data_IF_982812402794
#
_entry.id   IF_982812402794
#
_cell.length_a   1.000
_cell.length_b   1.000
_cell.length_c   1.000
_cell.angle_alpha   90.00
_cell.angle_beta   90.00
_cell.angle_gamma   90.00
#
_symmetry.space_group_name_H-M   'P 1'
#
loop_
_entity.id
_entity.type
_entity.pdbx_description
1 polymer ?
#
# COMPACT_ATOMS: atom_id res chain seq x y z
N UNK A 1 -38.38 78.46 -11.50
CA UNK A 1 -38.68 77.15 -10.08
C UNK A 1 -37.77 75.54 -10.51
N UNK A 2 -37.76 75.10 -11.73
CA UNK A 2 -37.73 74.07 -12.29
C UNK A 2 -36.61 73.28 -12.42
N UNK A 3 -35.56 74.81 -12.17
CA UNK A 3 -33.93 74.69 -13.22
C UNK A 3 -33.20 74.38 -11.38
N UNK A 4 -33.84 75.05 -10.28
CA UNK A 4 -33.27 75.48 -8.68
C UNK A 4 -33.36 74.27 -8.28
N UNK A 5 -34.82 73.26 -8.34
CA UNK A 5 -35.17 72.08 -7.96
C UNK A 5 -34.04 70.99 -8.26
N UNK A 6 -33.47 71.20 -9.52
CA UNK A 6 -32.79 70.53 -10.63
C UNK A 6 -31.65 70.35 -9.78
N UNK A 7 -30.87 71.55 -9.88
CA UNK A 7 -29.70 71.23 -8.91
C UNK A 7 -29.75 71.47 -7.42
N UNK A 8 -30.72 71.79 -6.84
CA UNK A 8 -30.73 71.23 -5.25
C UNK A 8 -30.61 69.65 -5.26
N UNK A 9 -31.28 68.71 -6.63
CA UNK A 9 -31.53 67.72 -6.17
C UNK A 9 -30.09 66.80 -6.33
N UNK A 10 -29.28 67.71 -7.58
CA UNK A 10 -27.69 67.11 -7.96
C UNK A 10 -26.91 67.37 -6.79
N UNK A 11 -27.24 68.23 -6.30
CA UNK A 11 -26.05 68.67 -5.10
C UNK A 11 -26.18 67.59 -3.52
N UNK A 12 -27.61 67.57 -3.36
CA UNK A 12 -28.25 66.41 -2.72
C UNK A 12 -27.39 65.06 -3.02
N UNK A 13 -27.16 64.75 -4.28
CA UNK A 13 -26.56 63.34 -4.79
C UNK A 13 -25.13 63.68 -4.61
N UNK A 14 -24.72 64.63 -4.68
CA UNK A 14 -23.02 64.45 -4.83
C UNK A 14 -22.91 64.88 -3.20
N UNK A 15 -23.82 64.73 -2.35
CA UNK A 15 -22.90 65.55 -1.04
C UNK A 15 -23.85 64.40 0.07
N UNK A 16 -24.24 63.38 -0.70
CA UNK A 16 -24.30 62.12 -0.07
C UNK A 16 -23.20 61.26 0.29
N UNK A 17 -22.39 60.61 1.51
CA UNK A 17 -21.39 60.27 1.67
C UNK A 17 -22.02 58.50 1.13
N UNK A 18 -20.79 58.37 0.51
CA UNK A 18 -20.88 56.64 -0.01
C UNK A 18 -20.44 55.93 0.95
N UNK A 19 -21.23 55.91 2.26
CA UNK A 19 -20.43 54.81 3.08
C UNK A 19 -20.18 52.96 2.50
N UNK A 20 -18.93 52.88 1.64
CA UNK A 20 -19.16 51.53 1.45
C UNK A 20 -18.10 50.57 2.58
N UNK A 21 -18.80 50.32 3.27
CA UNK A 21 -18.33 49.10 4.76
C UNK A 21 -17.83 48.15 3.99
N UNK A 22 -16.23 47.85 3.57
CA UNK A 22 -15.66 46.91 3.26
C UNK A 22 -15.47 45.82 4.64
N UNK A 23 -15.85 45.62 5.44
CA UNK A 23 -16.21 44.35 6.25
C UNK A 23 -17.41 43.57 6.05
N UNK A 24 -17.23 42.57 6.57
CA UNK A 24 -18.49 41.40 6.22
C UNK A 24 -18.77 40.59 7.61
N UNK A 25 -20.21 40.20 7.51
CA UNK A 25 -19.99 38.97 8.67
C UNK A 25 -20.51 38.05 7.77
N UNK A 26 -20.32 36.45 8.17
CA UNK A 26 -21.15 35.54 7.49
C UNK A 26 -21.81 34.95 8.54
N UNK A 27 -23.14 34.76 8.92
CA UNK A 27 -23.58 33.51 9.71
C UNK A 27 -24.62 34.64 10.28
N UNK A 28 -24.47 35.57 10.39
CA UNK A 28 -25.89 36.65 10.63
C UNK A 28 -26.07 38.18 10.42
N UNK A 29 -26.91 38.66 10.68
CA UNK A 29 -27.21 40.09 10.24
C UNK A 29 -26.39 41.29 11.05
N UNK A 30 -25.60 40.68 11.82
CA UNK A 30 -24.69 41.49 13.00
C UNK A 30 -23.85 42.33 12.27
N UNK A 31 -22.91 43.48 12.58
CA UNK A 31 -22.31 44.13 12.71
C UNK A 31 -21.09 43.05 12.79
N UNK A 32 -19.83 43.64 11.87
CA UNK A 32 -18.61 42.84 12.11
C UNK A 32 -17.79 43.30 13.14
N UNK A 33 -16.97 42.90 13.82
CA UNK A 33 -15.94 43.49 14.66
C UNK A 33 -15.27 44.10 14.23
N UNK A 34 -14.73 45.32 15.02
CA UNK A 34 -14.13 46.31 14.82
C UNK A 34 -12.78 45.74 14.43
N UNK A 35 -12.08 46.26 13.09
CA UNK A 35 -10.86 45.95 12.27
C UNK A 35 -10.96 44.37 11.62
N UNK A 36 -12.14 43.43 11.77
CA UNK A 36 -12.41 42.91 10.84
C UNK A 36 -12.76 42.44 9.31
N UNK A 37 -11.77 42.64 8.39
CA UNK A 37 -12.26 42.56 7.17
C UNK A 37 -13.67 41.45 7.00
N UNK A 38 -13.40 40.13 7.53
CA UNK A 38 -14.27 38.88 7.56
C UNK A 38 -14.70 38.64 8.54
N UNK A 39 -15.87 38.46 9.56
CA UNK A 39 -16.39 38.23 10.41
C UNK A 39 -17.45 36.41 10.74
N UNK A 40 -17.43 35.87 10.89
CA UNK A 40 -17.83 34.51 11.05
C UNK A 40 -18.49 34.36 12.05
N UNK A 41 -19.78 34.83 12.43
CA UNK A 41 -20.68 35.42 13.59
C UNK A 41 -22.13 34.85 13.27
N UNK A 42 -22.36 34.26 14.53
CA UNK A 42 -23.76 33.54 14.52
C UNK A 42 -24.40 34.47 15.85
N UNK A 43 -23.81 34.91 16.49
CA UNK A 43 -24.19 35.38 18.04
C UNK A 43 -23.16 37.51 18.48
N UNK A 44 -24.06 37.65 19.33
CA UNK A 44 -23.69 38.84 19.84
C UNK A 44 -23.14 38.60 21.06
N UNK A 45 -22.06 37.81 21.45
CA UNK A 45 -21.62 37.31 23.10
C UNK A 45 -20.19 38.09 22.89
N UNK A 46 -19.97 38.20 24.43
CA UNK A 46 -18.89 39.00 25.08
C UNK A 46 -17.80 38.13 24.78
N UNK A 47 -17.99 36.90 24.95
CA UNK A 47 -17.43 35.47 24.95
C UNK A 47 -16.39 35.81 23.28
N UNK A 48 -14.89 34.80 23.62
CA UNK A 48 -13.92 34.45 22.44
C UNK A 48 -14.88 33.88 21.42
N UNK A 49 -16.00 33.03 21.67
CA UNK A 49 -16.78 32.25 20.61
C UNK A 49 -18.00 32.86 20.57
N UNK A 50 -17.95 33.58 19.23
CA UNK A 50 -19.21 33.63 18.62
C UNK A 50 -19.79 33.13 17.20
N UNK A 51 -19.23 32.32 16.96
CA UNK A 51 -19.66 31.64 16.19
C UNK A 51 -19.25 29.52 16.42
N UNK A 52 -20.82 28.37 15.98
CA UNK A 52 -20.77 27.51 16.59
C UNK A 52 -20.32 26.33 15.02
N UNK A 53 -20.20 27.51 13.80
CA UNK A 53 -19.89 26.45 12.95
C UNK A 53 -18.58 27.51 11.94
N UNK A 54 -18.11 26.96 11.01
CA UNK A 54 -17.40 27.52 10.07
C UNK A 54 -17.31 27.69 8.63
N UNK A 55 -16.34 28.34 8.42
CA UNK A 55 -16.42 28.67 6.78
C UNK A 55 -15.89 27.22 5.95
N UNK A 56 -17.36 26.81 5.03
CA UNK A 56 -17.27 25.76 4.37
C UNK A 56 -16.19 26.15 2.81
N UNK A 57 -15.30 24.95 2.34
CA UNK A 57 -14.52 25.25 1.21
C UNK A 57 -15.25 24.02 -0.08
N UNK A 58 -15.22 24.94 -0.78
CA UNK A 58 -15.79 24.07 -1.91
C UNK A 58 -14.72 22.70 -2.21
N UNK A 59 -15.78 21.55 -1.65
CA UNK A 59 -15.32 20.16 -2.12
C UNK A 59 -15.36 19.60 -3.29
N UNK A 60 -13.96 19.32 -3.83
CA UNK A 60 -13.63 18.78 -4.86
C UNK A 60 -12.65 17.34 -5.23
N UNK A 61 -12.89 16.50 -6.22
CA UNK A 61 -11.61 15.87 -6.01
C UNK A 61 -10.77 16.28 -7.10
N UNK A 62 -9.49 16.37 -6.80
CA UNK A 62 -8.08 16.81 -7.34
C UNK A 62 -7.52 15.42 -7.96
N UNK A 63 -7.74 15.92 -9.64
CA UNK A 63 -7.56 14.53 -10.27
C UNK A 63 -5.53 15.09 -10.95
N UNK A 64 -5.14 16.32 -10.87
CA UNK A 64 -4.07 16.22 -10.83
C UNK A 64 -3.21 17.97 -9.99
N UNK A 65 -2.45 17.94 -9.55
CA UNK A 65 -1.59 19.37 -9.02
C UNK A 65 -0.77 20.26 -9.60
N UNK A 66 -0.72 19.93 -10.64
CA UNK A 66 -0.56 20.65 -11.84
C UNK A 66 -1.43 20.59 -13.08
N UNK A 67 -1.30 21.47 -14.67
CA UNK A 67 -1.89 21.32 -15.86
C UNK A 67 -1.44 19.98 -16.27
N UNK A 68 -2.04 19.03 -16.58
CA UNK A 68 -1.50 18.02 -17.66
C UNK A 68 -1.03 18.35 -19.08
N UNK A 69 -0.15 17.58 -19.55
CA UNK A 69 0.37 17.91 -20.93
C UNK A 69 -0.37 17.95 -21.84
N UNK A 70 -0.60 18.76 -22.53
CA UNK A 70 -1.80 19.54 -23.57
C UNK A 70 -2.94 20.20 -23.34
N UNK A 71 -3.22 20.02 -22.21
CA UNK A 71 -4.39 21.10 -21.21
C UNK A 71 -3.95 22.53 -21.12
N UNK A 72 -4.92 23.44 -21.25
CA UNK A 72 -5.04 24.63 -20.70
C UNK A 72 -6.07 25.28 -19.74
N UNK A 73 -6.79 24.71 -19.47
CA UNK A 73 -8.35 24.96 -18.68
C UNK A 73 -7.65 24.28 -16.83
N UNK A 74 -7.30 25.03 -15.88
CA UNK A 74 -7.56 24.67 -14.66
C UNK A 74 -8.68 23.14 -14.25
N UNK A 75 -9.83 23.55 -15.28
CA UNK A 75 -11.10 22.41 -14.70
C UNK A 75 -10.31 21.39 -15.13
N UNK A 76 -9.46 20.97 -16.20
CA UNK A 76 -9.02 19.31 -16.31
C UNK A 76 -8.02 19.10 -14.88
N UNK A 77 -7.89 20.05 -13.84
CA UNK A 77 -7.61 19.21 -12.97
C UNK A 77 -8.47 18.74 -11.72
N UNK A 78 -9.36 18.81 -11.66
CA UNK A 78 -11.08 18.88 -11.18
C UNK A 78 -11.99 17.86 -11.83
N UNK A 79 -11.95 16.81 -10.82
CA UNK A 79 -13.04 15.71 -11.32
C UNK A 79 -14.35 16.02 -11.61
N UNK A 80 -15.10 16.14 -12.78
CA UNK A 80 -16.37 16.62 -13.25
C UNK A 80 -16.46 17.86 -13.21
N UNK A 81 -15.44 18.74 -13.35
CA UNK A 81 -15.49 20.20 -13.73
C UNK A 81 -15.86 20.16 -15.02
N UNK A 82 -16.47 21.49 -15.29
CA UNK A 82 -17.14 21.73 -16.86
C UNK A 82 -16.45 23.06 -17.15
N UNK A 83 -16.64 23.37 -18.54
CA UNK A 83 -15.66 24.90 -18.85
C UNK A 83 -14.15 24.88 -18.77
N UNK A 84 -13.65 26.24 -19.40
CA UNK A 84 -12.74 26.54 -19.37
C UNK A 84 -12.44 26.92 -18.22
N UNK A 85 -11.70 27.02 -17.84
CA UNK A 85 -10.94 28.00 -16.71
C UNK A 85 -9.65 28.32 -17.05
N UNK A 86 -9.42 29.75 -17.15
CA UNK A 86 -7.87 30.42 -17.74
C UNK A 86 -7.20 30.41 -16.18
N UNK A 87 -6.17 29.25 -16.01
CA UNK A 87 -5.34 29.16 -14.68
C UNK A 87 -4.38 30.47 -13.86
N UNK A 88 -4.61 31.43 -14.95
CA UNK A 88 -3.87 32.58 -14.63
C UNK A 88 -5.04 33.59 -13.64
N UNK A 89 -6.42 33.65 -14.14
CA UNK A 89 -7.46 34.33 -13.73
C UNK A 89 -7.99 33.94 -12.52
N UNK A 90 -7.49 32.37 -11.86
CA UNK A 90 -8.56 31.63 -11.05
C UNK A 90 -7.29 31.61 -10.10
N UNK A 91 -5.89 32.18 -10.24
CA UNK A 91 -4.93 32.20 -8.93
C UNK A 91 -5.60 32.61 -7.84
N UNK A 92 -5.26 31.94 -6.76
CA UNK A 92 -5.67 32.52 -5.48
C UNK A 92 -7.26 30.98 -5.08
N UNK A 93 -7.74 30.41 -5.98
CA UNK A 93 -8.77 29.97 -5.91
C UNK A 93 -8.25 28.57 -4.42
N UNK A 94 -9.41 28.42 -3.88
CA UNK A 94 -9.28 27.39 -2.44
C UNK A 94 -9.93 26.32 -2.71
N UNK A 95 -9.69 25.32 -2.29
CA UNK A 95 -10.48 24.06 -2.61
C UNK A 95 -10.40 22.97 -1.75
N UNK A 96 -11.28 22.09 -0.96
CA UNK A 96 -10.83 21.41 -0.36
C UNK A 96 -11.31 20.10 -1.09
N UNK A 97 -9.89 19.05 -1.09
CA UNK A 97 -9.75 18.31 -2.01
C UNK A 97 -10.26 17.12 -0.90
N UNK A 98 -10.55 15.73 -1.95
CA UNK A 98 -11.46 14.34 -1.44
C UNK A 98 -10.92 13.86 -2.39
N UNK A 99 -9.82 12.83 -1.63
CA UNK A 99 -9.52 11.82 -2.13
C UNK A 99 -10.60 10.37 -2.48
N UNK A 100 -11.73 10.53 -1.91
CA UNK A 100 -12.64 9.53 -1.40
C UNK A 100 -11.87 8.52 -0.73
N UNK A 101 -12.71 7.20 -0.47
CA UNK A 101 -12.50 6.44 0.75
C UNK A 101 -11.37 5.44 0.14
N UNK A 102 -11.19 5.51 -1.47
CA UNK A 102 -9.86 4.73 -1.51
C UNK A 102 -8.56 5.76 -2.23
N UNK A 103 -8.14 6.96 -1.30
CA UNK A 103 -7.20 7.55 -1.58
C UNK A 103 -5.78 7.14 -1.91
N UNK A 104 -5.73 6.10 -1.19
CA UNK A 104 -4.64 5.22 -0.71
C UNK A 104 -4.53 4.17 -2.68
N UNK A 105 -5.45 4.76 -3.47
CA UNK A 105 -5.65 3.90 -4.86
C UNK A 105 -4.92 4.72 -5.70
N UNK A 106 -5.07 5.79 -5.59
CA UNK A 106 -4.71 6.84 -6.97
C UNK A 106 -2.91 7.15 -6.50
N UNK A 107 -2.43 6.66 -8.10
CA UNK A 107 -1.04 6.99 -8.61
C UNK A 107 -0.99 8.26 -7.94
N UNK A 108 -1.66 9.51 -8.33
CA UNK A 108 -1.82 10.77 -7.71
C UNK A 108 -2.09 10.98 -5.72
N UNK A 109 -0.50 11.11 -5.36
CA UNK A 109 -0.76 10.65 -4.08
C UNK A 109 -1.10 12.46 -3.53
N UNK A 110 -2.58 12.70 -4.13
CA UNK A 110 -3.06 14.64 -3.65
C UNK A 110 -3.74 14.14 -1.50
N UNK A 111 -3.56 14.34 -1.34
CA UNK A 111 -3.28 14.71 0.55
C UNK A 111 -4.93 15.66 0.39
N UNK A 112 -6.06 14.38 0.87
CA UNK A 112 -7.05 15.53 1.32
C UNK A 112 -6.81 16.73 2.40
N UNK A 113 -7.64 17.68 1.92
CA UNK A 113 -7.22 19.15 2.80
C UNK A 113 -7.59 19.92 1.72
N UNK A 114 -7.22 21.38 2.64
CA UNK A 114 -7.33 22.69 1.93
C UNK A 114 -6.50 22.61 0.74
N UNK A 115 -6.38 23.47 -0.18
CA UNK A 115 -4.93 23.36 -1.41
C UNK A 115 -5.41 25.09 -2.09
N UNK A 116 -4.58 25.58 -2.43
CA UNK A 116 -4.91 26.64 -3.28
C UNK A 116 -4.18 26.90 -4.56
N UNK A 117 -4.84 27.50 -5.58
CA UNK A 117 -4.16 27.18 -6.83
C UNK A 117 -3.37 28.18 -6.65
N UNK A 118 -1.82 28.32 -7.11
CA UNK A 118 -1.07 29.14 -7.47
C UNK A 118 -0.75 30.29 -8.42
N UNK A 119 -1.29 29.73 -10.03
CA UNK A 119 -0.70 30.18 -11.02
C UNK A 119 -0.63 29.12 -11.51
N UNK A 120 0.03 28.13 -10.84
CA UNK A 120 1.23 27.29 -11.86
C UNK A 120 0.34 25.49 -11.23
N UNK A 121 0.57 25.73 -10.03
CA UNK A 121 0.14 24.30 -9.53
C UNK A 121 -0.56 24.58 -8.22
N UNK A 122 -1.77 23.49 -7.64
CA UNK A 122 -1.95 23.33 -6.69
C UNK A 122 -1.30 23.41 -5.59
N UNK A 123 -1.02 24.19 -4.35
CA UNK A 123 -0.31 24.18 -3.23
C UNK A 123 -1.12 23.47 -2.23
N UNK A 124 -1.04 22.64 -1.11
CA UNK A 124 -1.57 22.07 0.05
C UNK A 124 -1.23 22.84 1.26
N UNK A 125 -2.14 23.53 1.47
CA UNK A 125 -1.97 25.04 2.86
C UNK A 125 -2.11 23.81 4.06
N UNK A 126 -1.94 22.14 4.46
CA UNK A 126 -1.34 21.93 5.68
C UNK A 126 0.15 21.86 5.71
N UNK A 127 0.52 22.55 6.77
CA UNK A 127 1.63 22.13 7.14
C UNK A 127 1.70 21.35 7.87
N UNK A 128 2.41 20.16 7.53
CA UNK A 128 1.96 18.44 8.28
C UNK A 128 3.51 19.53 8.97
N UNK A 129 3.12 19.40 10.42
CA UNK A 129 4.08 19.42 11.52
C UNK A 129 4.99 18.47 11.48
N UNK A 130 6.06 17.74 11.45
CA UNK A 130 6.52 16.77 11.41
C UNK A 130 6.48 16.39 12.84
N UNK A 131 5.83 15.68 13.51
CA UNK A 131 5.64 15.36 14.72
C UNK A 131 6.37 14.14 14.78
N UNK A 132 7.97 14.25 15.16
CA UNK A 132 8.42 12.92 15.08
C UNK A 132 8.40 11.56 15.48
N UNK A 133 8.34 10.51 14.72
CA UNK A 133 8.50 8.92 14.96
C UNK A 133 7.20 8.51 16.00
N UNK A 134 5.81 8.98 16.04
CA UNK A 134 4.94 8.99 16.40
C UNK A 134 4.04 7.65 15.84
N UNK A 135 3.70 6.76 16.65
CA UNK A 135 2.93 5.89 15.42
C UNK A 135 1.27 6.86 15.62
N UNK A 136 0.64 6.73 14.39
CA UNK A 136 -1.26 6.94 14.32
C UNK A 136 -1.97 5.91 15.31
N UNK A 137 -3.15 6.00 15.67
CA UNK A 137 -4.49 5.56 16.30
C UNK A 137 -4.08 3.88 15.39
N UNK A 138 -3.86 3.72 14.67
CA UNK A 138 -3.74 2.84 14.74
C UNK A 138 -2.41 2.12 14.34
N UNK A 139 -1.20 2.47 15.12
CA UNK A 139 -0.16 2.04 15.32
C UNK A 139 0.83 1.57 14.51
N UNK A 140 0.22 2.59 13.27
CA UNK A 140 1.28 2.81 11.81
C UNK A 140 2.65 3.68 12.29
N UNK A 141 3.64 3.75 11.86
CA UNK A 141 4.54 4.46 11.74
C UNK A 141 5.44 5.33 10.99
N UNK A 142 6.18 5.86 10.23
CA UNK A 142 7.13 5.73 9.27
C UNK A 142 8.45 5.23 9.60
N UNK A 143 9.17 4.94 8.80
CA UNK A 143 10.81 4.32 8.53
C UNK A 143 11.28 5.02 7.60
N UNK A 144 12.22 5.89 7.98
CA UNK A 144 12.98 6.81 7.32
C UNK A 144 14.52 5.76 7.12
N UNK A 145 14.55 5.55 5.80
CA UNK A 145 16.05 5.25 4.45
C UNK A 145 16.81 6.29 4.31
N UNK A 146 17.92 6.42 5.35
CA UNK A 146 18.92 7.44 5.30
C UNK A 146 19.68 7.18 3.96
N UNK A 147 19.84 5.35 3.34
CA UNK A 147 20.41 5.43 1.72
C UNK A 147 19.66 5.94 0.85
N UNK A 148 18.55 6.59 0.88
CA UNK A 148 17.85 7.04 -0.28
C UNK A 148 17.03 8.44 0.12
N UNK A 149 17.01 8.57 1.13
CA UNK A 149 16.06 9.25 2.05
C UNK A 149 14.68 9.23 1.55
N UNK A 150 13.95 7.72 1.17
CA UNK A 150 12.99 7.69 1.19
C UNK A 150 11.96 7.28 2.53
N UNK A 151 10.95 7.68 2.84
CA UNK A 151 10.02 7.37 3.92
C UNK A 151 9.19 5.85 3.51
N UNK A 152 8.55 4.66 4.23
CA UNK A 152 8.20 4.01 4.30
C UNK A 152 7.30 3.58 5.55
N UNK A 153 6.09 2.99 5.65
CA UNK A 153 4.86 2.82 6.22
C UNK A 153 5.48 1.61 6.62
N UNK A 154 5.13 1.83 8.17
CA UNK A 154 5.18 0.34 8.99
C UNK A 154 4.21 0.20 10.17
N UNK A 155 3.87 -1.37 9.73
CA UNK A 155 2.51 -1.74 11.35
C UNK A 155 2.64 -3.26 11.69
N UNK A 156 2.45 -3.51 12.81
CA UNK A 156 2.75 -4.58 13.50
C UNK A 156 1.76 -5.58 13.47
N UNK A 157 2.09 -6.98 13.20
CA UNK A 157 1.22 -8.29 13.22
C UNK A 157 1.64 -8.57 14.15
N UNK A 158 1.20 -8.82 15.34
CA UNK A 158 1.15 -9.36 16.23
C UNK A 158 2.55 -10.52 16.62
N UNK A 159 2.40 -11.41 16.49
CA UNK A 159 3.50 -12.61 16.97
C UNK A 159 4.77 -12.13 15.69
N UNK A 160 4.13 -12.14 14.44
CA UNK A 160 4.93 -11.70 13.41
C UNK A 160 5.86 -10.66 13.17
N UNK A 161 5.52 -9.82 14.25
CA UNK A 161 6.16 -8.57 14.04
C UNK A 161 6.05 -7.50 13.45
N UNK A 162 7.01 -6.44 13.43
CA UNK A 162 6.72 -5.18 12.45
C UNK A 162 7.31 -5.33 10.97
N UNK A 163 6.29 -4.84 10.24
CA UNK A 163 6.63 -4.98 8.78
C UNK A 163 6.52 -4.35 8.03
N UNK A 164 7.07 -3.67 7.00
CA UNK A 164 7.04 -2.45 6.15
C UNK A 164 5.79 -3.05 5.66
N UNK A 165 4.76 -1.61 5.13
CA UNK A 165 3.24 -1.74 4.59
C UNK A 165 3.17 -1.30 3.32
N UNK A 166 4.23 -1.00 2.56
CA UNK A 166 4.74 -0.76 1.16
C UNK A 166 5.77 -1.51 0.93
N UNK A 167 5.91 -2.08 -0.33
CA UNK A 167 6.45 -2.62 -1.28
C UNK A 167 7.85 -1.69 -1.25
N UNK A 168 9.41 -2.26 -1.55
CA UNK A 168 10.88 -2.10 -1.46
C UNK A 168 10.96 -1.27 -2.56
N UNK A 169 11.66 0.25 -2.56
CA UNK A 169 11.85 0.61 -3.72
C UNK A 169 13.45 1.54 -4.35
N UNK A 170 14.18 0.80 -2.89
CA UNK A 170 15.87 1.03 -2.59
C UNK A 170 16.29 0.78 -3.60
N UNK A 171 17.15 1.66 -4.86
CA UNK A 171 17.75 0.62 -5.90
C UNK A 171 19.96 1.35 -5.78
N UNK A 172 20.02 0.14 -5.14
CA UNK A 172 21.72 0.21 -4.83
C UNK A 172 22.32 0.68 -5.99
N UNK A 173 23.68 1.27 -5.63
CA UNK A 173 24.46 1.91 -6.99
C UNK A 173 25.29 0.67 -7.64
N UNK A 174 24.99 -0.60 -7.02
CA UNK A 174 25.58 -1.87 -7.77
C UNK A 174 24.50 -1.84 -8.70
N UNK A 175 23.10 -2.19 -8.97
CA UNK A 175 22.09 -2.42 -9.46
C UNK A 175 22.41 -1.92 -11.07
N UNK A 176 21.42 -2.66 -11.90
CA UNK A 176 21.51 -2.34 -13.14
C UNK A 176 20.03 -2.48 -13.71
N UNK A 177 19.59 -1.60 -13.96
CA UNK A 177 18.13 -1.79 -14.34
C UNK A 177 17.74 -3.33 -15.97
N UNK A 178 17.18 -3.93 -15.96
CA UNK A 178 16.88 -4.99 -16.69
C UNK A 178 15.61 -5.37 -16.82
N UNK A 179 15.22 -5.62 -18.57
CA UNK A 179 13.91 -6.48 -18.57
C UNK A 179 14.73 -8.36 -18.46
N UNK A 180 13.59 -9.19 -18.26
CA UNK A 180 13.94 -10.38 -17.64
C UNK A 180 14.27 -11.17 -19.33
N UNK A 181 15.33 -11.43 -19.42
CA UNK A 181 15.71 -12.62 -20.24
C UNK A 181 16.15 -13.76 -19.95
N UNK A 182 15.47 -14.88 -20.17
CA UNK A 182 16.18 -16.29 -20.30
C UNK A 182 17.44 -16.54 -19.78
N UNK A 183 18.41 -15.46 -19.83
CA UNK A 183 19.92 -15.52 -20.40
C UNK A 183 20.18 -14.98 -18.62
N UNK A 184 19.39 -14.31 -18.20
CA UNK A 184 19.55 -13.46 -16.93
C UNK A 184 20.20 -14.32 -16.26
N UNK A 185 21.01 -13.77 -15.68
CA UNK A 185 22.35 -14.33 -14.28
C UNK A 185 21.64 -14.75 -13.41
N UNK A 186 21.63 -15.50 -12.36
CA UNK A 186 21.02 -15.98 -11.19
C UNK A 186 22.01 -14.94 -10.01
N UNK A 187 23.47 -14.71 -9.96
CA UNK A 187 23.93 -14.01 -9.59
C UNK A 187 23.70 -11.91 -10.20
N UNK A 188 22.75 -11.89 -10.87
CA UNK A 188 22.81 -10.46 -11.55
C UNK A 188 21.95 -9.67 -10.81
N UNK A 189 22.31 -8.79 -9.92
CA UNK A 189 21.63 -8.13 -9.29
C UNK A 189 20.79 -6.50 -10.27
N UNK A 190 19.68 -6.76 -10.61
CA UNK A 190 18.63 -6.17 -11.99
C UNK A 190 17.63 -5.53 -10.74
N UNK A 191 16.90 -5.07 -11.12
CA UNK A 191 16.03 -3.96 -10.65
C UNK A 191 15.27 -3.72 -12.25
N UNK A 192 13.78 -3.92 -11.70
CA UNK A 192 12.43 -3.43 -13.19
C UNK A 192 11.44 -2.62 -12.28
N UNK A 193 10.76 -1.89 -12.77
CA UNK A 193 10.15 -0.92 -12.61
C UNK A 193 8.54 -1.50 -12.62
N UNK A 194 7.35 -2.03 -11.46
CA UNK A 194 6.24 -2.54 -12.34
C UNK A 194 5.69 -1.80 -13.18
N UNK A 195 4.70 -2.84 -14.52
CA UNK A 195 4.54 -1.79 -15.75
C UNK A 195 5.90 -1.14 -16.40
N UNK A 196 6.95 -1.63 -16.54
CA UNK A 196 7.96 -0.99 -17.18
C UNK A 196 7.97 -1.36 -18.75
N UNK A 197 8.70 -0.47 -19.33
CA UNK A 197 9.07 -0.99 -20.54
C UNK A 197 10.29 -2.21 -20.81
N UNK A 198 10.46 -3.21 -21.02
CA UNK A 198 11.60 -4.19 -20.81
C UNK A 198 12.51 -3.47 -21.99
N UNK A 199 12.21 -2.84 -23.24
CA UNK A 199 13.04 -2.26 -24.26
C UNK A 199 13.91 -0.87 -22.95
N UNK A 200 13.13 -0.21 -22.29
CA UNK A 200 13.66 0.48 -21.89
C UNK A 200 13.51 0.42 -20.28
N UNK A 201 14.13 -0.07 -19.60
CA UNK A 201 13.69 -0.95 -18.00
C UNK A 201 14.43 -0.09 -17.24
N UNK A 202 15.56 1.38 -16.95
CA UNK A 202 15.67 2.03 -16.53
C UNK A 202 14.10 3.30 -16.05
N UNK A 203 13.36 3.26 -17.25
CA UNK A 203 12.16 4.24 -17.42
C UNK A 203 11.70 4.16 -16.48
N UNK A 204 11.03 5.34 -15.27
CA UNK A 204 9.77 4.82 -14.57
C UNK A 204 8.80 5.54 -15.32
N UNK A 205 7.67 4.58 -14.92
CA UNK A 205 6.02 4.13 -15.66
C UNK A 205 5.20 5.56 -15.34
N UNK A 206 4.75 6.04 -16.13
CA UNK A 206 3.53 7.03 -16.00
C UNK A 206 2.73 6.65 -14.66
N UNK A 207 2.11 5.64 -14.39
CA UNK A 207 1.38 4.61 -13.56
C UNK A 207 2.19 4.56 -12.61
N UNK A 208 3.56 4.65 -12.00
CA UNK A 208 4.33 4.38 -11.33
C UNK A 208 3.93 4.94 -10.34
N UNK A 209 3.97 4.63 -8.55
CA UNK A 209 4.36 5.59 -7.69
C UNK A 209 4.98 4.75 -6.23
N UNK A 210 5.26 5.45 -5.43
CA UNK A 210 6.47 4.68 -4.62
C UNK A 210 6.20 3.92 -3.62
N UNK A 211 4.53 3.86 -3.41
CA UNK A 211 4.05 2.12 -2.49
C UNK A 211 4.02 1.04 -3.72
N UNK A 212 4.24 0.93 -4.87
CA UNK A 212 4.28 0.13 -5.78
C UNK A 212 5.72 -0.66 -5.69
N UNK A 213 6.62 0.12 -5.36
CA UNK A 213 8.00 -0.45 -5.14
C UNK A 213 8.93 -0.69 -6.46
N UNK A 214 9.79 -1.71 -6.39
CA UNK A 214 9.87 -1.82 -7.69
C UNK A 214 10.48 -3.72 -7.40
N UNK A 215 10.69 -4.25 -8.24
CA UNK A 215 11.14 -5.57 -8.62
C UNK A 215 12.36 -5.86 -8.18
N UNK A 216 13.30 -6.51 -7.82
CA UNK A 216 14.15 -7.35 -7.91
C UNK A 216 14.43 -8.88 -7.99
N UNK A 217 15.38 -8.98 -9.13
CA UNK A 217 16.05 -10.44 -8.71
C UNK A 217 16.46 -10.74 -7.31
N UNK A 218 16.44 -12.18 -7.48
CA UNK A 218 16.79 -12.39 -5.86
C UNK A 218 18.34 -11.99 -5.77
N UNK A 219 19.19 -11.59 -5.84
CA UNK A 219 20.28 -11.66 -6.05
C UNK A 219 20.65 -10.29 -5.27
N UNK A 220 19.87 -9.53 -6.10
CA UNK A 220 19.31 -7.96 -6.16
C UNK A 220 18.78 -7.80 -4.04
N UNK A 221 17.58 -8.46 -4.36
CA UNK A 221 16.94 -8.22 -3.18
C UNK A 221 17.69 -8.89 -1.94
N UNK A 222 18.88 -9.49 -1.53
CA UNK A 222 19.58 -9.78 -0.83
C UNK A 222 21.30 -9.62 -0.60
N UNK A 223 21.08 -8.39 -1.81
CA UNK A 223 22.51 -7.88 -1.69
C UNK A 223 23.80 -8.70 -2.02
N UNK A 224 23.32 -10.19 -2.77
CA UNK A 224 24.28 -11.48 -3.46
C UNK A 224 24.83 -11.99 -2.21
N UNK A 225 24.22 -11.87 -0.54
CA UNK A 225 24.33 -12.98 0.41
C UNK A 225 23.90 -14.60 0.37
N UNK A 226 23.48 -14.65 -0.56
CA UNK A 226 22.87 -16.03 -0.80
C UNK A 226 23.64 -16.55 -1.96
N UNK A 227 24.35 -15.53 -2.92
CA UNK A 227 24.51 -16.28 -4.44
C UNK A 227 25.37 -17.51 -4.05
N UNK A 228 24.87 -18.29 -4.88
CA UNK A 228 25.77 -20.08 -5.23
C UNK A 228 25.02 -20.91 -3.78
N UNK A 229 24.55 -20.57 -2.76
CA UNK A 229 23.81 -21.74 -2.10
C UNK A 229 22.94 -21.79 -2.57
N UNK A 230 23.19 -23.42 -2.71
CA UNK A 230 22.82 -25.06 -2.30
C UNK A 230 22.14 -25.71 -1.09
N UNK A 231 20.99 -25.21 -0.81
CA UNK A 231 20.51 -25.57 0.75
C UNK A 231 19.05 -25.04 0.75
N UNK A 232 18.41 -26.09 1.15
CA UNK A 232 16.67 -26.17 1.33
C UNK A 232 16.49 -25.41 2.69
N UNK A 233 16.25 -24.12 2.57
CA UNK A 233 16.37 -23.11 3.62
C UNK A 233 14.89 -22.90 4.19
N UNK A 234 13.96 -23.41 3.41
CA UNK A 234 12.19 -23.43 3.60
C UNK A 234 12.18 -24.19 4.84
N UNK A 235 11.36 -23.82 5.98
CA UNK A 235 10.67 -24.12 6.97
C UNK A 235 9.71 -25.47 6.90
N UNK A 236 10.40 -26.37 7.65
CA UNK A 236 9.76 -28.05 7.65
C UNK A 236 8.74 -28.05 8.56
N UNK A 237 9.40 -28.12 10.03
CA UNK A 237 8.61 -27.66 11.34
C UNK A 237 8.56 -27.08 12.01
N UNK A 238 7.95 -27.04 12.99
CA UNK A 238 7.71 -25.93 14.29
C UNK A 238 9.07 -25.45 14.47
N UNK A 239 9.81 -26.53 15.33
CA UNK A 239 11.53 -26.42 15.58
C UNK A 239 12.08 -25.74 14.34
N UNK A 240 13.02 -24.64 14.46
CA UNK A 240 13.60 -24.14 13.77
C UNK A 240 14.94 -25.43 13.35
N UNK A 241 15.10 -25.42 11.84
CA UNK A 241 16.02 -27.01 11.57
C UNK A 241 16.91 -26.28 11.33
N UNK A 242 18.23 -26.83 11.17
CA UNK A 242 19.62 -26.18 11.00
C UNK A 242 19.64 -25.46 9.56
N UNK A 243 19.14 -25.98 8.48
CA UNK A 243 19.08 -24.96 7.17
C UNK A 243 18.59 -23.93 6.84
N UNK A 244 17.72 -23.55 7.80
CA UNK A 244 17.10 -22.16 7.96
C UNK A 244 18.05 -21.23 8.25
N UNK A 245 17.50 -20.02 7.61
CA UNK A 245 17.96 -18.74 7.96
C UNK A 245 18.27 -18.03 8.90
N UNK A 246 17.31 -18.53 10.34
CA UNK A 246 18.10 -18.46 11.49
C UNK A 246 18.51 -18.93 11.84
N UNK A 247 19.15 -20.30 11.12
CA UNK A 247 20.61 -20.32 12.45
C UNK A 247 21.59 -20.54 11.20
N UNK A 248 21.59 -20.63 9.70
CA UNK A 248 22.73 -19.85 9.24
C UNK A 248 23.31 -18.91 8.94
N UNK A 249 22.43 -18.01 10.06
CA UNK A 249 22.91 -16.38 9.67
C UNK A 249 22.91 -15.68 10.97
N UNK A 250 22.70 -16.74 12.39
CA UNK A 250 22.87 -16.48 13.43
C UNK A 250 23.31 -15.65 14.31
N UNK A 251 23.40 -14.96 15.06
CA UNK A 251 24.55 -13.93 15.63
C UNK A 251 25.19 -14.49 16.51
N UNK A 252 24.87 -15.69 17.51
CA UNK A 252 25.82 -16.26 17.88
C UNK A 252 25.35 -18.16 17.91
N UNK A 253 26.16 -18.76 18.31
CA UNK A 253 25.86 -20.34 18.11
C UNK A 253 24.42 -20.65 19.26
N UNK A 254 23.45 -21.41 18.60
CA UNK A 254 22.30 -21.92 19.27
C UNK A 254 21.65 -20.47 19.52
N UNK A 255 21.55 -19.42 18.69
CA UNK A 255 20.72 -18.11 18.77
C UNK A 255 19.29 -18.09 18.35
N UNK A 256 19.41 -18.94 17.01
CA UNK A 256 18.68 -19.12 15.49
C UNK A 256 17.78 -17.98 15.44
N UNK A 257 18.87 -16.69 15.71
CA UNK A 257 17.63 -15.34 15.68
C UNK A 257 18.38 -13.96 13.65
N UNK A 258 18.87 -15.49 12.87
CA UNK A 258 19.55 -15.12 11.98
C UNK A 258 18.41 -14.31 10.81
N UNK A 259 19.19 -13.56 10.14
CA UNK A 259 18.42 -12.62 9.04
C UNK A 259 19.30 -12.46 7.70
N UNK A 260 18.66 -11.84 7.21
CA UNK A 260 19.56 -11.09 6.35
C UNK A 260 19.09 -9.87 5.08
N UNK A 261 19.68 -8.63 5.57
CA UNK A 261 19.61 -7.29 5.21
C UNK A 261 18.74 -7.05 4.41
N UNK A 262 19.59 -7.71 2.86
CA UNK A 262 19.50 -7.40 1.90
C UNK A 262 19.07 -5.37 1.55
N UNK A 263 17.78 -5.76 0.55
CA UNK A 263 17.58 -4.51 0.27
C UNK A 263 16.98 -3.34 1.32
N UNK A 264 16.29 -4.07 2.14
CA UNK A 264 16.28 -3.87 3.61
C UNK A 264 16.15 -2.36 4.48
N UNK A 265 16.11 -1.78 5.00
CA UNK A 265 17.01 -0.42 5.76
C UNK A 265 17.29 -1.05 6.68
N UNK A 266 18.24 -0.64 7.48
CA UNK A 266 19.10 -0.50 8.88
C UNK A 266 18.21 -1.34 9.47
N UNK A 267 18.58 -2.50 10.05
CA UNK A 267 17.63 -3.15 11.37
C UNK A 267 15.95 -3.37 10.60
N UNK A 268 16.21 -3.84 9.52
CA UNK A 268 15.04 -4.66 8.92
C UNK A 268 15.76 -6.07 8.08
N UNK A 269 15.48 -6.25 7.58
CA UNK A 269 15.49 -7.53 6.87
C UNK A 269 14.78 -8.16 5.80
N UNK A 270 15.36 -9.00 4.56
CA UNK A 270 13.96 -9.42 3.88
C UNK A 270 13.59 -10.88 4.54
N UNK A 271 12.53 -10.95 4.88
CA UNK A 271 11.47 -11.73 5.81
C UNK A 271 11.60 -13.37 4.71
N UNK A 272 12.30 -14.20 5.86
CA UNK A 272 13.05 -15.91 5.52
C UNK A 272 11.60 -16.07 5.37
N UNK A 273 11.00 -17.48 4.51
CA UNK A 273 10.19 -18.57 4.78
C UNK A 273 9.38 -18.85 6.29
N UNK A 274 10.18 -18.62 6.88
CA UNK A 274 9.48 -18.99 8.52
C UNK A 274 8.77 -17.50 9.22
N UNK A 275 9.54 -16.50 8.80
CA UNK A 275 8.99 -15.32 8.76
C UNK A 275 7.35 -14.89 7.89
N UNK A 276 7.43 -15.58 6.64
CA UNK A 276 6.14 -14.98 6.38
C UNK A 276 5.29 -16.41 6.78
N UNK A 277 5.83 -17.20 7.33
CA UNK A 277 4.36 -18.50 8.09
C UNK A 277 3.89 -17.81 9.11
N UNK A 278 4.92 -16.67 9.98
CA UNK A 278 4.30 -16.26 10.83
C UNK A 278 3.26 -15.53 10.51
N UNK A 279 3.87 -14.69 9.47
CA UNK A 279 2.84 -13.44 9.16
C UNK A 279 1.61 -13.79 8.65
N UNK A 280 1.52 -14.79 7.91
CA UNK A 280 0.38 -16.01 7.16
C UNK A 280 -0.51 -15.68 8.13
N UNK A 281 0.32 -16.76 9.32
CA UNK A 281 -0.79 -17.11 10.28
C UNK A 281 -1.41 -16.10 11.34
N UNK A 282 -0.32 -14.87 11.50
CA UNK A 282 -1.18 -13.67 12.16
C UNK A 282 -2.55 -13.11 11.20
N UNK A 283 -2.15 -13.09 10.00
CA UNK A 283 -3.58 -12.52 8.97
C UNK A 283 -4.77 -13.69 8.95
N UNK A 284 -4.48 -14.81 8.92
CA UNK A 284 -5.79 -15.49 9.47
C UNK A 284 -6.20 -15.25 10.53
N UNK A 285 -5.56 -15.59 11.33
CA UNK A 285 -6.31 -15.40 13.18
C UNK A 285 -6.80 -14.84 12.99
N UNK A 286 -6.38 -13.45 13.03
CA UNK A 286 -7.18 -11.77 13.31
C UNK A 286 -7.12 -11.01 11.98
N UNK A 287 -7.50 -11.40 11.07
CA UNK A 287 -8.20 -11.07 9.77
C UNK A 287 -8.86 -9.25 10.03
N UNK A 288 -9.77 -9.06 10.69
CA UNK A 288 -10.43 -8.28 10.89
C UNK A 288 -9.57 -6.90 11.35
N UNK A 289 -8.46 -7.41 12.42
CA UNK A 289 -7.59 -5.81 12.28
C UNK A 289 -6.54 -5.53 11.45
N UNK A 290 -6.19 -6.33 10.35
CA UNK A 290 -5.43 -5.77 9.23
C UNK A 290 -6.57 -5.50 7.89
N UNK A 291 -7.65 -6.18 7.89
CA UNK A 291 -8.69 -6.07 6.50
C UNK A 291 -10.02 -5.34 7.14
N UNK A 292 -10.81 -5.17 5.92
CA UNK A 292 -12.49 -5.03 6.11
C UNK A 292 -13.44 -5.67 6.40
N UNK A 293 -12.63 -6.57 6.72
CA UNK A 293 -13.67 -8.01 7.10
C UNK A 293 -14.31 -7.67 8.49
N UNK A 294 -15.84 -7.89 8.27
CA UNK A 294 -16.24 -8.07 9.68
C UNK A 294 -16.50 -9.58 10.25
N UNK A 295 -16.82 -9.39 11.80
CA UNK A 295 -17.01 -10.55 12.40
C UNK A 295 -17.88 -11.43 11.80
N UNK A 296 -19.14 -10.94 10.98
CA UNK A 296 -20.35 -11.55 10.90
C UNK A 296 -19.74 -12.60 8.76
N UNK A 297 -18.71 -11.96 8.17
CA UNK A 297 -18.28 -12.54 7.49
C UNK A 297 -17.53 -13.91 7.21
N UNK A 298 -17.54 -14.30 8.29
CA UNK A 298 -17.06 -15.42 9.06
C UNK A 298 -17.98 -16.52 9.72
N UNK A 299 -19.55 -16.89 9.96
CA UNK A 299 -20.06 -17.64 9.89
C UNK A 299 -19.53 -18.69 11.54
N UNK A 300 -18.47 -18.60 11.75
CA UNK A 300 -17.86 -19.49 13.61
C UNK A 300 -16.77 -18.50 13.65
N UNK A 301 -16.68 -18.58 15.19
CA UNK A 301 -15.85 -17.30 15.59
C UNK A 301 -14.38 -18.02 15.45
N UNK A 302 -13.33 -17.22 14.73
CA UNK A 302 -12.41 -17.35 15.01
C UNK A 302 -11.58 -17.79 16.92
N UNK A 303 -11.13 -19.20 16.94
CA UNK A 303 -10.53 -18.83 18.34
C UNK A 303 -11.19 -20.08 18.73
N UNK A 304 -12.88 -20.83 17.99
CA UNK A 304 -12.82 -22.00 18.74
C UNK A 304 -11.98 -22.82 18.09
N UNK A 305 -11.11 -23.42 19.66
CA UNK A 305 -10.41 -24.58 19.45
C UNK A 305 -11.30 -26.07 18.70
N UNK A 306 -11.21 -26.36 17.17
CA UNK A 306 -11.00 -27.50 16.70
C UNK A 306 -10.67 -28.29 17.12
N UNK A 307 -11.09 -28.95 18.43
CA UNK A 307 -10.11 -30.38 19.13
C UNK A 307 -10.60 -31.49 18.32
N UNK A 308 -11.23 -30.91 16.61
CA UNK A 308 -11.24 -32.48 15.99
C UNK A 308 -9.57 -32.87 15.39
N UNK A 309 -8.95 -33.84 16.40
CA UNK A 309 -7.79 -34.62 15.92
C UNK A 309 -8.50 -36.01 14.97
N UNK A 310 -7.71 -35.75 13.94
CA UNK A 310 -7.92 -36.56 12.60
C UNK A 310 -6.96 -37.84 13.15
N UNK A 311 -8.14 -39.03 14.11
CA UNK A 311 -7.48 -40.14 14.48
C UNK A 311 -6.83 -40.85 13.10
N UNK A 312 -6.12 -41.12 13.14
CA UNK A 312 -5.21 -42.37 12.38
C UNK A 312 -3.80 -41.85 11.51
N UNK A 313 -3.67 -41.14 11.69
CA UNK A 313 -2.07 -41.47 10.73
C UNK A 313 -1.09 -40.43 11.54
N UNK A 314 -0.10 -41.63 12.18
CA UNK A 314 1.08 -41.18 12.99
C UNK A 314 1.72 -40.97 11.69
N UNK A 315 2.20 -39.59 11.41
CA UNK A 315 3.64 -38.91 10.47
C UNK A 315 3.45 -37.55 10.63
N UNK A 316 3.82 -36.65 11.98
CA UNK A 316 4.87 -35.89 11.66
C UNK A 316 4.62 -34.53 11.09
N UNK A 317 3.44 -34.20 10.82
CA UNK A 317 3.18 -33.00 10.36
C UNK A 317 1.73 -32.38 11.42
N UNK A 318 2.38 -31.51 12.30
CA UNK A 318 2.34 -30.49 13.13
C UNK A 318 0.55 -29.72 13.08
N UNK A 319 -0.22 -30.71 14.18
CA UNK A 319 -1.55 -30.35 14.31
C UNK A 319 -1.45 -28.96 14.91
N UNK A 320 -2.59 -27.67 14.46
CA UNK A 320 -2.62 -26.42 15.07
C UNK A 320 -3.49 -25.81 13.60
N UNK A 321 -3.51 -26.10 12.02
CA UNK A 321 -4.42 -25.11 11.07
C UNK A 321 -4.89 -25.84 10.62
N UNK A 322 -6.24 -26.81 11.06
CA UNK A 322 -6.61 -27.75 10.66
C UNK A 322 -8.08 -27.26 10.06
N UNK A 323 -8.06 -27.36 8.50
CA UNK A 323 -9.17 -27.72 7.74
C UNK A 323 -10.39 -26.95 7.80
N UNK A 324 -10.49 -25.52 7.33
CA UNK A 324 -11.13 -25.16 5.69
C UNK A 324 -10.70 -24.46 5.17
N UNK A 325 -9.17 -23.89 5.15
CA UNK A 325 -8.47 -22.76 4.47
C UNK A 325 -7.27 -23.53 3.76
N UNK A 326 -6.98 -24.76 4.23
CA UNK A 326 -5.76 -25.50 3.62
C UNK A 326 -6.33 -27.04 2.66
N UNK A 327 -7.22 -26.44 2.15
CA UNK A 327 -7.43 -27.59 0.48
C UNK A 327 -5.95 -27.79 0.01
N UNK A 328 -4.90 -28.35 0.77
CA UNK A 328 -3.74 -28.75 -0.44
C UNK A 328 -4.04 -29.44 -1.47
N UNK A 329 -4.28 -28.26 -2.76
CA UNK A 329 -4.82 -29.00 -4.07
C UNK A 329 -3.91 -29.86 -4.48
N UNK A 330 -3.23 -30.90 -3.49
CA UNK A 330 -2.75 -32.57 -4.15
C UNK A 330 -3.73 -33.13 -3.63
N UNK A 331 -4.55 -33.14 -3.00
CA UNK A 331 -5.74 -33.73 -2.82
C UNK A 331 -6.97 -34.06 -2.98
N UNK A 332 -7.29 -32.93 -4.72
CA UNK A 332 -7.98 -33.57 -5.19
C UNK A 332 -7.94 -33.96 -6.38
N UNK A 333 -6.77 -34.56 -7.10
CA UNK A 333 -5.90 -35.24 -8.02
C UNK A 333 -4.54 -36.25 -7.35
N UNK A 334 -4.53 -37.11 -6.67
CA UNK A 334 -3.49 -38.46 -7.24
C UNK A 334 -3.51 -39.42 -6.03
N UNK A 335 -4.45 -40.61 -5.94
CA UNK A 335 -4.36 -42.28 -5.60
C UNK A 335 -2.58 -42.30 -4.93
N UNK A 336 -2.98 -42.66 -3.69
CA UNK A 336 -2.40 -43.17 -2.39
C UNK A 336 -1.11 -42.97 -2.52
N UNK A 337 -0.43 -41.96 -2.94
CA UNK A 337 1.26 -41.29 -2.71
C UNK A 337 1.36 -40.96 -1.47
N UNK A 338 1.96 -41.27 -0.64
CA UNK A 338 2.53 -40.49 0.26
C UNK A 338 3.35 -38.66 -0.18
N UNK A 339 3.35 -38.02 0.51
CA UNK A 339 4.06 -36.76 -0.24
C UNK A 339 5.48 -36.81 -0.15
N UNK A 340 5.88 -37.33 -1.38
CA UNK A 340 6.70 -37.45 -1.45
C UNK A 340 7.53 -35.60 -2.32
N UNK A 341 7.55 -34.76 -1.70
CA UNK A 341 9.13 -34.43 -1.91
C UNK A 341 9.28 -33.62 -1.27
N UNK A 342 10.26 -33.09 -0.40
CA UNK A 342 10.26 -31.56 0.62
C UNK A 342 10.83 -30.43 -0.77
N UNK A 343 9.76 -29.55 -1.37
CA UNK A 343 9.98 -28.96 -2.45
C UNK A 343 8.80 -28.84 -3.14
N UNK A 344 7.70 -28.94 -2.95
CA UNK A 344 6.67 -29.05 -3.77
C UNK A 344 6.06 -27.87 -3.54
N UNK A 345 5.15 -27.05 -4.64
CA UNK A 345 4.38 -25.97 -4.11
C UNK A 345 3.28 -26.41 -3.12
N UNK A 346 2.95 -25.42 -2.09
CA UNK A 346 2.04 -25.22 -0.84
C UNK A 346 1.20 -23.94 -0.59
N UNK A 347 -0.16 -24.61 -1.58
CA UNK A 347 -1.42 -23.30 -1.49
C UNK A 347 -2.07 -23.31 0.20
N UNK A 348 -2.17 -21.88 0.56
CA UNK A 348 -2.84 -21.64 1.66
C UNK A 348 -4.18 -20.85 1.51
N UNK A 349 -5.04 -20.92 2.53
CA UNK A 349 -6.12 -19.41 2.51
C UNK A 349 -7.00 -20.76 1.27
N UNK A 350 -8.43 -19.76 1.07
CA UNK A 350 -9.73 -20.37 0.54
C UNK A 350 -9.62 -20.80 -0.99
N UNK A 351 -10.31 -21.37 -1.55
CA UNK A 351 -10.91 -21.32 -2.84
C UNK A 351 -12.36 -21.04 -3.00
N UNK A 352 -12.93 -20.69 -1.84
CA UNK A 352 -14.11 -19.74 -2.05
C UNK A 352 -13.79 -18.40 -2.42
N UNK A 353 -14.99 -17.73 -3.55
CA UNK A 353 -14.33 -16.32 -3.98
C UNK A 353 -14.95 -15.19 -2.45
N UNK A 354 -13.96 -14.32 -2.21
CA UNK A 354 -14.11 -13.46 -1.52
C UNK A 354 -13.58 -13.54 0.57
N UNK A 355 -13.27 -14.82 0.75
CA UNK A 355 -12.83 -15.03 1.70
C UNK A 355 -11.94 -15.69 1.62
N UNK A 356 -10.43 -16.38 2.67
CA UNK A 356 -8.96 -15.66 2.67
C UNK A 356 -7.96 -14.94 3.50
N UNK A 357 -7.14 -15.79 3.72
CA UNK A 357 -6.34 -14.59 4.45
C UNK A 357 -5.75 -14.21 3.49
N UNK A 358 -5.29 -14.71 2.26
CA UNK A 358 -4.74 -14.06 0.83
C UNK A 358 -6.12 -13.01 0.35
N UNK A 359 -7.06 -12.85 0.31
CA UNK A 359 -8.06 -11.91 0.27
C UNK A 359 -7.96 -10.67 1.27
N UNK A 360 -7.80 -10.93 2.88
CA UNK A 360 -7.50 -10.12 3.42
C UNK A 360 -6.12 -9.40 3.43
N UNK A 361 -5.05 -10.22 3.16
CA UNK A 361 -3.73 -9.46 2.45
C UNK A 361 -4.23 -8.36 1.24
N UNK A 362 -4.27 -9.09 0.36
CA UNK A 362 -4.83 -7.80 -0.87
C UNK A 362 -5.35 -6.77 -0.34
N UNK A 363 -4.48 -5.62 -1.46
CA UNK A 363 -4.53 -4.15 -1.02
C UNK A 363 -6.85 -4.08 -2.16
N UNK A 364 -7.49 -3.04 -1.37
CA UNK A 364 -8.53 -2.62 -1.53
C UNK A 364 -8.52 -1.84 -3.48
N UNK A 365 -6.87 -1.54 -3.26
CA UNK A 365 -6.73 -0.65 -4.68
C UNK A 365 -6.49 -1.69 -6.45
N UNK A 366 -7.43 -1.67 -6.81
CA UNK A 366 -8.21 -2.24 -7.92
C UNK A 366 -7.33 -1.86 -8.97
N UNK A 367 -6.24 -2.94 -10.17
CA UNK A 367 -5.26 -2.44 -11.44
C UNK A 367 -6.35 -2.55 -11.55
N UNK A 368 -6.14 -2.09 -13.09
CA UNK A 368 -7.69 -1.85 -13.76
C UNK A 368 -7.99 -3.30 -14.72
N UNK A 369 -6.58 -3.89 -14.88
CA UNK A 369 -6.78 -5.10 -15.65
C UNK A 369 -7.59 -6.39 -15.06
N UNK A 370 -7.34 -5.83 -13.81
CA UNK A 370 -8.03 -7.05 -13.06
C UNK A 370 -9.58 -7.40 -12.70
N UNK A 371 -10.14 -6.15 -12.85
CA UNK A 371 -11.59 -6.15 -12.01
C UNK A 371 -11.61 -6.18 -10.39
N UNK A 372 -10.23 -6.64 -9.79
CA UNK A 372 -10.37 -7.52 -8.50
C UNK A 372 -10.04 -6.27 -7.66
N UNK A 373 -11.16 -6.32 -6.38
CA UNK A 373 -10.47 -5.56 -4.98
C UNK A 373 -10.52 -6.69 -3.95
N UNK A 374 -9.08 -6.32 -3.10
CA UNK A 374 -8.92 -6.96 -2.09
C UNK A 374 -9.80 -6.51 -0.79
N UNK A 375 -9.61 -7.16 0.62
CA UNK A 375 -9.50 -7.00 1.69
C UNK A 375 -8.80 -5.87 2.67
N UNK A 376 -7.46 -5.89 2.37
CA UNK A 376 -6.30 -5.17 3.31
C UNK A 376 -6.80 -3.94 3.55
N UNK A 377 -6.91 -3.69 4.46
CA UNK A 377 -6.86 -2.26 5.12
C UNK A 377 -5.36 -1.20 4.31
N UNK A 378 -5.73 -0.06 3.86
CA UNK A 378 -4.45 0.82 3.37
C UNK A 378 -3.22 0.83 4.49
N UNK A 379 -1.78 1.20 3.89
CA UNK A 379 -0.90 0.93 4.71
C UNK A 379 -1.00 2.23 6.01
N UNK A 380 -2.06 2.88 5.95
CA UNK A 380 -1.63 4.31 6.86
C UNK A 380 -2.86 3.59 7.96
N UNK A 381 -3.60 2.29 7.94
CA UNK A 381 -4.53 1.98 8.53
C UNK A 381 -3.90 0.39 9.20
N UNK A 382 -2.91 0.02 8.71
CA UNK A 382 -2.01 -1.10 8.92
C UNK A 382 -2.30 -2.28 8.56
N UNK A 383 -3.15 -2.22 7.37
CA UNK A 383 -3.26 -3.13 6.38
C UNK A 383 -2.14 -3.74 5.58
N UNK A 384 -1.70 -5.05 4.93
CA UNK A 384 -0.54 -5.39 4.50
C UNK A 384 -0.49 -4.96 3.14
N UNK A 385 -1.29 -4.64 2.36
CA UNK A 385 -1.95 -3.94 1.19
C UNK A 385 -0.88 -4.61 0.15
N UNK A 386 -1.49 -5.85 0.25
CA UNK A 386 -0.79 -6.63 -1.00
C UNK A 386 -1.28 -5.86 -2.61
N UNK A 387 -0.65 -4.92 -3.26
CA UNK A 387 -0.95 -4.93 -4.54
C UNK A 387 -0.28 -5.83 -5.92
N UNK A 388 -1.43 -6.53 -6.22
CA UNK A 388 -1.87 -7.25 -7.82
C UNK A 388 -0.34 -6.91 -8.85
N UNK A 389 0.88 -6.38 -8.40
CA UNK A 389 1.49 -6.07 -9.44
C UNK A 389 2.39 -7.06 -10.46
N UNK A 390 2.34 -8.32 -9.92
CA UNK A 390 2.78 -9.48 -10.32
C UNK A 390 4.47 -9.82 -10.62
N UNK A 391 4.84 -9.88 -10.95
CA UNK A 391 6.59 -10.04 -11.62
C UNK A 391 6.75 -9.84 -12.73
N UNK A 392 8.27 -9.86 -13.35
CA UNK A 392 8.44 -9.59 -14.90
C UNK A 392 8.67 -11.06 -15.09
N UNK A 393 7.83 -11.44 -15.19
CA UNK A 393 7.34 -13.11 -15.51
C UNK A 393 5.60 -13.69 -16.03
N UNK A 394 5.56 -13.65 -17.42
CA UNK A 394 4.17 -13.52 -17.52
C UNK A 394 3.54 -12.89 -17.36
N UNK A 395 2.45 -12.82 -17.97
CA UNK A 395 0.63 -11.65 -17.20
C UNK A 395 0.41 -11.83 -16.32
N UNK A 396 1.07 -11.43 -15.32
CA UNK A 396 0.89 -12.01 -14.02
C UNK A 396 0.00 -10.16 -13.10
N UNK A 397 0.47 -8.89 -13.90
CA UNK A 397 -0.29 -8.08 -13.53
C UNK A 397 -1.71 -7.67 -12.95
N UNK A 398 -2.00 -7.26 -12.22
CA UNK A 398 -3.43 -7.42 -11.86
C UNK A 398 -3.96 -8.85 -11.31
N UNK A 399 -3.18 -9.80 -11.72
CA UNK A 399 -3.93 -11.38 -10.99
C UNK A 399 -2.92 -12.05 -9.99
N UNK A 400 -1.23 -11.36 -9.85
CA UNK A 400 -0.45 -11.71 -8.68
C UNK A 400 -0.19 -10.67 -7.84
N UNK A 401 0.40 -11.17 -6.92
CA UNK A 401 1.73 -10.54 -5.96
C UNK A 401 2.74 -11.05 -5.50
N UNK A 402 3.91 -10.85 -5.95
CA UNK A 402 5.01 -11.69 -5.66
C UNK A 402 6.18 -11.10 -5.03
N UNK A 403 6.25 -12.01 -3.73
CA UNK A 403 7.11 -11.85 -2.73
C UNK A 403 8.45 -12.38 -2.38
N UNK A 404 9.70 -11.91 -3.02
CA UNK A 404 11.37 -12.38 -1.81
C UNK A 404 11.08 -12.91 -0.83
N UNK A 405 11.19 -14.33 -0.60
CA UNK A 405 11.84 -14.56 1.02
C UNK A 405 13.73 -14.40 0.69
N UNK A 406 14.29 -14.59 1.89
CA UNK A 406 15.41 -14.47 1.91
C UNK A 406 15.83 -16.01 2.28
N UNK A 407 14.90 -17.08 1.88
CA UNK A 407 15.43 -18.60 1.89
C UNK A 407 15.63 -19.71 0.59
N UNK A 408 16.82 -19.91 0.00
CA UNK A 408 17.00 -20.22 -0.76
C UNK A 408 16.13 -22.21 -0.71
N UNK A 409 15.87 -22.55 -2.35
CA UNK A 409 14.91 -23.22 -2.45
C UNK A 409 15.16 -24.71 -2.60
N UNK A 410 16.70 -24.77 -2.94
CA UNK A 410 16.94 -26.19 -3.66
C UNK A 410 18.17 -26.74 -3.10
N UNK A 411 18.63 -27.84 -2.43
CA UNK A 411 19.78 -28.64 -1.94
C UNK A 411 20.65 -28.95 -3.17
N UNK A 412 20.34 -29.15 -3.91
CA UNK A 412 21.16 -29.68 -5.38
C UNK A 412 21.27 -28.84 -6.52
N UNK A 413 20.54 -27.75 -6.73
CA UNK A 413 20.65 -26.63 -7.52
C UNK A 413 20.74 -24.61 -6.36
N UNK A 414 21.25 -24.33 -7.09
CA UNK A 414 21.73 -22.44 -6.67
C UNK A 414 20.03 -21.96 -7.36
N UNK A 415 19.62 -22.40 -8.34
CA UNK A 415 18.45 -22.10 -9.28
C UNK A 415 17.73 -21.36 -8.68
N UNK A 416 17.18 -21.95 -7.33
CA UNK A 416 16.14 -21.48 -6.75
C UNK A 416 15.66 -20.86 -5.45
N UNK A 417 14.75 -19.77 -5.22
CA UNK A 417 14.47 -19.79 -3.71
C UNK A 417 12.83 -19.55 -3.96
N UNK A 418 12.65 -20.06 -2.51
CA UNK A 418 11.32 -19.63 -1.85
C UNK A 418 10.82 -17.79 -2.25
N UNK A 419 9.94 -18.25 -2.89
CA UNK A 419 8.76 -16.96 -2.73
C UNK A 419 7.19 -16.89 -2.42
N UNK A 420 6.52 -16.17 -2.40
CA UNK A 420 5.19 -15.69 -1.75
C UNK A 420 4.98 -15.27 -2.81
N UNK A 421 3.21 -16.18 -3.49
CA UNK A 421 3.07 -15.47 -4.51
C UNK A 421 0.67 -15.29 -4.04
N UNK A 422 0.41 -14.40 -3.80
CA UNK A 422 -0.91 -14.30 -3.61
C UNK A 422 -1.41 -14.35 -4.69
N UNK A 423 -2.54 -15.28 -4.93
CA UNK A 423 -3.02 -15.64 -6.49
C UNK A 423 -4.38 -14.78 -6.11
N UNK A 424 -5.03 -14.23 -7.32
CA UNK A 424 -6.47 -14.07 -7.48
C UNK A 424 -6.54 -14.76 -9.01
N UNK A 425 -6.45 -15.63 -9.14
CA UNK A 425 -6.42 -16.39 -10.80
C UNK A 425 -8.26 -17.33 -11.20
N UNK A 426 -8.90 -17.45 -11.96
CA UNK A 426 -9.56 -18.00 -12.29
C UNK A 426 -9.18 -20.14 -12.42
N UNK A 427 -9.65 -20.54 -11.10
CA UNK A 427 -9.46 -22.13 -11.21
C UNK A 427 -10.46 -22.51 -12.66
N UNK A 428 -9.46 -22.77 -13.30
CA UNK A 428 -10.20 -23.69 -14.38
C UNK A 428 -11.38 -24.72 -14.42
N UNK A 429 -11.24 -25.62 -12.94
CA UNK A 429 -12.01 -26.31 -12.62
C UNK A 429 -13.47 -26.12 -11.60
N UNK A 430 -13.08 -25.04 -10.98
CA UNK A 430 -14.23 -24.63 -10.15
C UNK A 430 -14.84 -22.98 -10.87
N UNK A 431 -14.11 -22.67 -11.57
CA UNK A 431 -14.56 -21.33 -12.40
C UNK A 431 -14.90 -20.18 -11.38
N UNK A 432 -13.63 -20.55 -10.08
CA UNK A 432 -14.14 -19.09 -8.96
C UNK A 432 -12.71 -18.75 -9.48
N UNK A 433 -12.45 -17.22 -8.73
CA UNK A 433 -11.24 -16.69 -8.43
C UNK A 433 -10.85 -17.25 -7.02
N UNK A 434 -9.53 -18.25 -6.70
CA UNK A 434 -9.27 -18.59 -5.85
C UNK A 434 -8.53 -17.36 -5.59
N UNK A 435 -8.30 -17.13 -3.77
CA UNK A 435 -7.55 -15.93 -2.99
C UNK A 435 -6.39 -17.00 -2.37
N UNK A 436 -5.54 -17.50 -2.89
CA UNK A 436 -5.02 -18.30 -1.91
C UNK A 436 -3.30 -17.68 -1.68
N UNK A 437 -2.81 -17.80 -0.80
CA UNK A 437 -1.34 -17.52 -0.83
C UNK A 437 -0.16 -18.55 -1.27
N UNK A 438 0.34 -19.25 -2.38
CA UNK A 438 1.69 -19.90 -2.52
C UNK A 438 2.89 -19.82 -2.08
N UNK A 439 3.41 -20.88 -0.96
CA UNK A 439 4.71 -20.72 -1.50
C UNK A 439 5.05 -21.59 -2.59
N UNK A 440 6.00 -20.86 -3.03
CA UNK A 440 6.79 -21.09 -4.58
C UNK A 440 7.88 -21.42 -4.27
N UNK A 441 8.53 -22.75 -4.98
CA UNK A 441 10.43 -22.04 -5.24
C UNK A 441 10.03 -21.69 -6.63
N UNK A 442 10.97 -20.37 -6.73
CA UNK A 442 10.80 -19.65 -7.94
C UNK A 442 12.24 -19.38 -8.31
N UNK A 443 12.51 -19.09 -9.62
CA UNK A 443 14.03 -18.94 -9.93
C UNK A 443 14.60 -17.73 -9.58
N UNK A 444 15.96 -17.58 -9.70
CA UNK A 444 16.13 -16.30 -8.74
C UNK A 444 16.87 -15.18 -9.32
N UNK A 445 16.56 -15.87 -11.00
CA UNK A 445 16.32 -14.39 -11.66
C UNK A 445 15.13 -13.71 -11.91
N UNK A 446 14.21 -14.13 -12.00
CA UNK A 446 12.90 -13.51 -11.75
C UNK A 446 12.89 -12.20 -11.13
N UNK A 447 11.90 -11.29 -11.36
CA UNK A 447 11.90 -10.40 -10.69
C UNK A 447 10.69 -10.00 -9.90
N UNK A 448 10.85 -10.12 -8.56
CA UNK A 448 9.79 -9.90 -7.30
C UNK A 448 9.76 -8.74 -6.32
N UNK A 449 8.75 -8.27 -5.61
CA UNK A 449 9.15 -7.25 -4.92
C UNK A 449 9.15 -7.94 -3.28
N UNK A 450 9.72 -6.78 -2.53
CA UNK A 450 10.57 -6.87 -1.57
C UNK A 450 9.24 -6.71 -0.09
N UNK A 451 9.04 -7.19 0.56
CA UNK A 451 8.00 -6.64 2.28
C UNK A 451 9.38 -6.58 3.21
N UNK A 452 9.78 -5.88 3.60
CA UNK A 452 10.67 -5.95 5.12
C UNK A 452 10.13 -6.51 6.14
N UNK A 453 10.75 -6.79 6.78
CA UNK A 453 10.29 -7.11 8.37
C UNK A 453 11.76 -6.60 9.53
N UNK A 454 10.66 -5.99 10.50
CA UNK A 454 11.68 -5.39 11.58
C UNK A 454 12.61 -6.37 12.21
N UNK A 455 13.92 -6.33 12.63
CA UNK A 455 14.96 -7.42 13.44
C UNK A 455 14.70 -7.40 14.89
#
# INVERSE_FOLDING_TARGET
MKKILTYGFMYLCMTAPSFVSAQVTIGSDKDPNLGALLDLKEDESTNIKTASRGLGLPRVTLTSLTLPDNETSLASTIERASGTWDPQTHTGLIVYHLGGELKHCSPINIKDGPYVWNGEKWDYLIQETKTGSGSNSYGVYEVYDDRDGDVYQAGNFGDAGDWLLENMRYIDDSFTAKGYVSSTPLTGRHYFYPEGDTSNPATIPLSWYKRKGIFYTWSAALMGEQDGIKVQQGQVNVAIGNNEVEVKYESASGKKDGKIQGVCPKGWHVPSDRDWNMLEKEMYNSPTKYSTYLDSDYGIPFGAQYTAAISGTSNGWISGWTDEWAINRNNVLVNNSPPSTIGGNTLRGSTTPGVGHGHAMISQCQLIESGFVGKSLPPEKGGFDALLLGGQVAITYGFRALFWTSSAGSSTSDATAYGRNIIVDTNAITNKRDQMVERWPSMRNYFMSVRCKKD
#
